data_IF_243704168379
#
_entry.id   IF_243704168379
#
_cell.length_a   1.000
_cell.length_b   1.000
_cell.length_c   1.000
_cell.angle_alpha   90.00
_cell.angle_beta   90.00
_cell.angle_gamma   90.00
#
_symmetry.space_group_name_H-M   'P 1'
#
loop_
_entity.id
_entity.type
_entity.pdbx_description
1 polymer ?
#
# COMPACT_ATOMS: atom_id res chain seq x y z
N UNK A 1 -2.74 -11.61 -20.65
CA UNK A 1 -2.05 -10.80 -19.16
C UNK A 1 -2.56 -11.47 -17.79
N UNK A 2 -2.00 -11.27 -17.16
CA UNK A 2 -2.19 -12.51 -15.45
C UNK A 2 -1.65 -10.85 -14.78
N UNK A 3 -2.45 -10.46 -13.78
CA UNK A 3 -2.48 -9.74 -13.09
C UNK A 3 -2.66 -9.73 -11.95
N UNK A 4 -1.56 -9.82 -11.02
CA UNK A 4 -2.21 -9.76 -9.11
C UNK A 4 -2.14 -8.70 -8.98
N UNK A 5 -3.62 -8.55 -8.00
CA UNK A 5 -3.81 -7.03 -6.87
C UNK A 5 -3.41 -7.55 -5.60
N UNK A 6 -3.01 -6.94 -4.77
CA UNK A 6 -2.32 -6.95 -3.53
C UNK A 6 -3.65 -5.94 -2.17
N UNK A 7 -4.19 -6.80 -1.47
CA UNK A 7 -5.24 -6.15 -0.90
C UNK A 7 -6.39 -6.83 -0.61
N UNK A 8 -6.98 -6.28 -0.07
CA UNK A 8 -8.49 -6.75 0.61
C UNK A 8 -9.80 -5.74 0.79
N UNK A 9 -9.58 -4.62 0.77
CA UNK A 9 -10.47 -3.64 0.68
C UNK A 9 -11.14 -3.09 -0.28
N UNK A 10 -12.50 -2.40 -0.47
CA UNK A 10 -13.03 -1.25 -1.09
C UNK A 10 -12.38 -0.87 -2.51
N UNK A 11 -11.30 -0.35 -2.24
CA UNK A 11 -10.38 0.06 -3.06
C UNK A 11 -9.67 -1.12 -4.05
N UNK A 12 -9.20 -2.32 -3.32
CA UNK A 12 -8.71 -3.00 -4.32
C UNK A 12 -10.19 -4.25 -5.40
N UNK A 13 -10.88 -4.16 -4.69
CA UNK A 13 -12.34 -4.30 -5.33
C UNK A 13 -12.45 -3.83 -6.54
N UNK A 14 -12.93 -2.51 -6.50
CA UNK A 14 -12.59 -1.58 -7.53
C UNK A 14 -11.70 -2.09 -8.78
N UNK A 15 -10.90 -1.88 -8.52
CA UNK A 15 -9.61 -2.20 -9.23
C UNK A 15 -9.81 -3.71 -10.01
N UNK A 16 -9.89 -4.49 -9.32
CA UNK A 16 -10.08 -5.65 -9.81
C UNK A 16 -11.70 -5.49 -10.81
N UNK A 17 -12.45 -5.12 -10.24
CA UNK A 17 -13.85 -4.63 -11.18
C UNK A 17 -12.90 -4.20 -12.34
N UNK A 18 -12.71 -3.18 -12.48
CA UNK A 18 -12.19 -2.30 -13.27
C UNK A 18 -11.34 -3.26 -14.23
N UNK A 19 -10.64 -4.33 -13.96
CA UNK A 19 -9.53 -5.08 -14.98
C UNK A 19 -10.28 -5.95 -15.35
N UNK A 20 -11.42 -6.81 -14.50
CA UNK A 20 -12.06 -7.77 -15.43
C UNK A 20 -13.08 -7.30 -15.81
N UNK A 21 -13.62 -5.86 -16.12
CA UNK A 21 -14.52 -5.61 -17.47
C UNK A 21 -13.77 -4.38 -18.53
N UNK A 22 -12.36 -4.44 -18.32
CA UNK A 22 -12.16 -4.00 -18.96
C UNK A 22 -11.56 -4.81 -20.83
N UNK A 23 -11.21 -3.79 -21.88
CA UNK A 23 -11.31 -5.09 -22.92
C UNK A 23 -10.21 -5.86 -23.25
N UNK A 24 -9.29 -5.76 -22.68
CA UNK A 24 -8.03 -6.62 -22.58
C UNK A 24 -8.55 -7.88 -22.18
N UNK A 25 -9.87 -8.12 -21.03
CA UNK A 25 -10.29 -9.09 -20.19
C UNK A 25 -8.72 -10.18 -19.98
N UNK A 26 -7.37 -9.39 -18.96
CA UNK A 26 -6.92 -9.79 -18.10
C UNK A 26 -6.98 -11.07 -17.13
N UNK A 27 -6.81 -12.27 -17.08
CA UNK A 27 -7.25 -12.91 -15.69
C UNK A 27 -5.95 -12.37 -14.52
N UNK A 28 -7.25 -12.03 -13.77
CA UNK A 28 -6.67 -11.37 -12.50
C UNK A 28 -6.99 -12.23 -11.31
N UNK A 29 -6.04 -12.10 -10.34
CA UNK A 29 -5.71 -12.54 -9.30
C UNK A 29 -5.68 -11.71 -7.99
N UNK A 30 -5.62 -12.05 -6.73
CA UNK A 30 -6.13 -10.95 -5.85
C UNK A 30 -5.03 -11.64 -4.35
N UNK A 31 -4.76 -11.22 -3.34
CA UNK A 31 -3.69 -11.55 -2.41
C UNK A 31 -4.27 -10.38 -1.49
N UNK A 32 -4.40 -10.82 0.27
CA UNK A 32 -5.53 -11.38 0.44
C UNK A 32 -6.64 -12.14 0.37
N UNK A 33 -7.34 -10.78 -1.12
CA UNK A 33 -8.53 -10.47 -0.89
C UNK A 33 -9.58 -10.11 0.00
N UNK A 34 -10.62 -10.90 -0.36
CA UNK A 34 -12.48 -11.13 0.14
C UNK A 34 -12.94 -11.77 -0.57
N UNK A 35 -14.24 -12.10 0.13
CA UNK A 35 -14.85 -12.91 -0.53
C UNK A 35 -15.71 -11.95 -1.86
N UNK A 36 -16.35 -11.14 -1.83
CA UNK A 36 -16.69 -9.93 -3.11
C UNK A 36 -15.50 -9.78 -3.89
N UNK A 37 -14.30 -10.00 -3.66
CA UNK A 37 -13.29 -9.61 -4.58
C UNK A 37 -13.01 -11.05 -5.28
N UNK A 38 -13.23 -12.15 -4.61
CA UNK A 38 -13.03 -13.49 -4.98
C UNK A 38 -14.19 -13.83 -6.67
N UNK A 39 -15.51 -12.97 -6.18
CA UNK A 39 -16.18 -13.36 -7.20
C UNK A 39 -16.14 -12.48 -8.74
N UNK A 40 -14.75 -12.29 -8.53
CA UNK A 40 -14.34 -11.28 -9.61
C UNK A 40 -12.75 -12.07 -10.15
N UNK A 41 -11.88 -11.79 -9.19
CA UNK A 41 -10.83 -12.46 -9.58
C UNK A 41 -10.26 -13.85 -8.49
N UNK A 42 -9.43 -14.43 -9.10
CA UNK A 42 -8.84 -16.00 -8.66
C UNK A 42 -8.15 -16.02 -7.04
N UNK A 43 -8.50 -16.07 -5.75
CA UNK A 43 -7.49 -15.93 -4.78
C UNK A 43 -6.33 -16.62 -5.08
N UNK A 44 -5.16 -16.24 -4.30
CA UNK A 44 -4.09 -16.76 -3.91
C UNK A 44 -3.64 -17.11 -2.63
N UNK A 45 -3.03 -17.97 -2.62
CA UNK A 45 -2.99 -18.25 -1.12
C UNK A 45 -0.73 -18.34 -1.19
N UNK A 46 -0.70 -17.38 0.08
CA UNK A 46 1.03 -16.94 0.52
C UNK A 46 0.82 -16.79 2.33
N UNK A 47 2.17 -17.11 2.52
CA UNK A 47 2.30 -16.66 3.98
C UNK A 47 3.17 -15.85 4.23
N UNK A 48 3.46 -14.77 3.45
CA UNK A 48 4.34 -13.37 3.33
C UNK A 48 4.60 -13.25 2.09
N UNK A 49 5.29 -11.97 1.96
CA UNK A 49 5.51 -11.38 0.44
C UNK A 49 6.71 -12.23 0.26
N UNK A 50 7.87 -13.34 0.20
CA UNK A 50 9.05 -13.91 -0.24
C UNK A 50 7.93 -14.82 -1.08
N UNK A 51 7.01 -15.77 0.03
CA UNK A 51 6.24 -16.87 -0.89
C UNK A 51 5.14 -16.43 -1.63
N UNK A 52 4.35 -14.96 -1.76
CA UNK A 52 3.62 -13.90 -2.77
C UNK A 52 4.88 -14.07 -3.81
N UNK A 53 5.67 -13.85 -3.72
CA UNK A 53 6.49 -13.16 -4.98
C UNK A 53 6.93 -14.65 -5.77
N UNK A 54 7.70 -15.71 -5.30
CA UNK A 54 8.00 -16.88 -5.51
C UNK A 54 6.87 -17.39 -6.07
N UNK A 55 5.51 -17.44 -5.82
CA UNK A 55 4.49 -17.78 -6.53
C UNK A 55 4.01 -16.51 -8.05
N UNK A 56 4.36 -15.44 -7.51
CA UNK A 56 4.44 -14.83 -9.05
C UNK A 56 5.05 -15.30 -10.28
N UNK A 57 6.14 -15.21 -9.64
CA UNK A 57 7.31 -15.82 -10.60
C UNK A 57 6.72 -17.29 -11.53
N UNK A 58 6.26 -18.11 -10.54
CA UNK A 58 5.64 -19.30 -10.85
C UNK A 58 4.68 -19.50 -11.56
N UNK A 59 3.95 -18.13 -11.68
CA UNK A 59 2.60 -18.30 -12.81
C UNK A 59 2.56 -17.64 -13.78
N UNK A 60 4.07 -16.58 -13.83
CA UNK A 60 4.02 -16.06 -14.73
C UNK A 60 3.28 -14.49 -14.85
N UNK A 61 3.29 -13.85 -13.72
CA UNK A 61 2.37 -12.33 -12.81
C UNK A 61 2.75 -11.62 -14.17
N UNK A 62 2.11 -10.85 -15.18
CA UNK A 62 2.63 -10.07 -15.82
C UNK A 62 3.01 -8.44 -14.88
N UNK A 63 2.01 -8.32 -14.25
CA UNK A 63 1.53 -7.20 -13.24
C UNK A 63 1.18 -7.36 -11.86
N UNK A 64 2.03 -6.97 -11.03
CA UNK A 64 1.73 -6.76 -9.85
C UNK A 64 1.56 -5.20 -9.71
N UNK A 65 -0.34 -5.18 -9.09
CA UNK A 65 -0.84 -3.97 -8.39
C UNK A 65 -1.04 -4.11 -7.02
N UNK A 66 -0.29 -3.33 -5.94
CA UNK A 66 -0.14 -3.07 -4.97
C UNK A 66 -1.47 -1.53 -4.68
N UNK A 67 -2.49 -2.40 -4.20
CA UNK A 67 -3.63 -1.72 -4.00
C UNK A 67 -3.70 -1.68 -2.07
N UNK A 68 -3.25 -1.99 -1.26
CA UNK A 68 -2.79 -1.34 0.02
C UNK A 68 -1.30 -1.43 0.22
N UNK A 69 -0.92 0.11 0.87
CA UNK A 69 0.10 0.87 1.34
C UNK A 69 1.17 0.12 2.27
N UNK A 70 0.75 -0.90 3.06
CA UNK A 70 0.85 -1.55 4.72
C UNK A 70 2.15 -2.69 3.40
N UNK A 71 1.96 -3.46 2.46
CA UNK A 71 2.52 -4.20 1.70
C UNK A 71 3.70 -3.71 1.05
N UNK A 72 3.73 -2.24 0.31
CA UNK A 72 5.10 -1.41 0.48
C UNK A 72 6.03 -1.25 1.09
N UNK A 73 5.49 -1.11 2.76
CA UNK A 73 6.92 -1.16 3.96
C UNK A 73 6.88 -1.84 4.23
N UNK A 74 6.28 -3.12 4.42
CA UNK A 74 6.81 -4.14 5.61
C UNK A 74 7.76 -5.14 4.81
N UNK A 75 8.58 -5.56 5.28
CA UNK A 75 9.53 -6.28 5.23
C UNK A 75 10.61 -5.70 4.39
N UNK A 76 11.02 -6.40 2.98
CA UNK A 76 11.72 -5.57 1.96
C UNK A 76 10.99 -4.68 0.92
N UNK A 77 9.60 -4.62 1.44
CA UNK A 77 8.60 -3.96 0.59
C UNK A 77 8.49 -5.02 -0.63
N UNK A 78 6.64 -4.63 -1.02
CA UNK A 78 6.61 -5.33 -2.37
C UNK A 78 7.26 -5.41 -3.39
N UNK A 79 7.36 -3.89 -3.72
CA UNK A 79 7.57 -3.12 -5.16
C UNK A 79 9.28 -3.40 -5.26
N UNK A 80 9.67 -3.71 -4.10
CA UNK A 80 11.01 -3.78 -4.55
C UNK A 80 11.47 -5.68 -4.80
N UNK A 81 10.69 -6.23 -3.90
CA UNK A 81 10.32 -7.85 -4.07
C UNK A 81 10.85 -8.12 -5.53
N UNK A 82 9.31 -7.31 -5.83
CA UNK A 82 9.15 -7.19 -7.49
C UNK A 82 10.06 -7.21 -8.29
N UNK A 83 10.54 -5.97 -8.01
CA UNK A 83 11.84 -5.47 -8.85
C UNK A 83 13.20 -6.46 -9.00
N UNK A 84 13.11 -7.27 -8.13
CA UNK A 84 14.47 -7.98 -8.16
C UNK A 84 14.24 -9.23 -8.89
N UNK A 85 12.61 -10.00 -8.81
CA UNK A 85 12.52 -10.53 -9.87
C UNK A 85 11.51 -10.80 -11.18
N UNK A 86 12.10 -9.39 -11.71
CA UNK A 86 11.64 -8.62 -13.12
C UNK A 86 10.26 -8.95 -12.85
N UNK A 87 9.43 -8.79 -11.99
CA UNK A 87 7.93 -8.29 -12.25
C UNK A 87 7.83 -6.96 -12.34
N UNK A 88 6.50 -6.23 -13.18
CA UNK A 88 6.30 -5.03 -13.28
C UNK A 88 5.87 -4.57 -12.05
N UNK A 89 5.66 -3.58 -11.31
CA UNK A 89 4.77 -3.09 -9.86
C UNK A 89 4.19 -2.36 -10.31
N UNK A 90 2.98 -1.88 -10.10
CA UNK A 90 2.79 -0.64 -9.88
C UNK A 90 2.28 -0.16 -8.42
N UNK A 91 3.31 0.72 -7.38
CA UNK A 91 3.62 0.81 -6.38
C UNK A 91 4.88 1.68 -6.56
N UNK A 92 5.03 2.62 -5.19
CA UNK A 92 6.54 2.90 -4.98
C UNK A 92 7.44 2.12 -4.10
N UNK A 93 8.27 1.95 -4.59
CA UNK A 93 9.41 1.23 -3.47
C UNK A 93 9.38 1.78 -2.42
N UNK A 94 9.97 1.12 -1.41
CA UNK A 94 9.34 1.28 0.31
C UNK A 94 9.70 1.96 1.00
N UNK A 95 10.78 3.29 0.14
CA UNK A 95 11.46 4.41 0.29
C UNK A 95 10.93 5.59 0.29
N UNK A 96 9.87 5.64 -1.02
CA UNK A 96 8.84 6.56 -1.47
C UNK A 96 7.46 6.01 -0.79
N UNK A 97 7.16 5.14 -0.50
CA UNK A 97 5.85 4.62 0.20
C UNK A 97 5.87 5.18 1.76
N UNK A 98 6.92 5.05 1.95
CA UNK A 98 7.02 6.40 3.70
C UNK A 98 6.60 7.34 3.66
N UNK A 99 6.63 7.94 2.58
CA UNK A 99 5.71 9.29 2.49
C UNK A 99 4.09 9.35 2.91
N UNK A 100 3.51 7.80 2.78
CA UNK A 100 2.16 7.77 3.03
C UNK A 100 2.39 6.70 4.08
N UNK A 101 2.99 6.01 4.70
CA UNK A 101 3.05 5.03 5.63
C UNK A 101 3.12 5.58 7.11
N UNK A 102 4.16 6.61 6.74
CA UNK A 102 4.45 7.35 8.14
C UNK A 102 4.03 9.19 8.12
N UNK A 103 3.39 9.67 9.02
CA UNK A 103 2.79 10.92 8.50
C UNK A 103 4.35 11.81 9.27
N UNK A 104 4.69 11.40 9.95
CA UNK A 104 5.92 12.12 11.04
C UNK A 104 7.56 12.22 9.38
N UNK A 105 7.09 10.83 8.97
CA UNK A 105 8.28 10.95 7.70
C UNK A 105 8.19 12.16 6.56
N UNK A 106 6.70 11.92 6.43
CA UNK A 106 5.89 12.91 5.35
C UNK A 106 6.15 14.23 5.57
N UNK A 107 6.02 14.53 7.02
CA UNK A 107 5.88 15.86 7.45
C UNK A 107 7.16 16.55 7.83
N UNK A 108 7.88 15.67 8.17
CA UNK A 108 9.66 16.16 7.81
C UNK A 108 10.00 16.46 6.47
N UNK A 109 9.72 15.49 5.61
CA UNK A 109 9.83 15.90 4.28
C UNK A 109 9.22 16.92 3.56
N UNK A 110 8.36 17.11 3.38
CA UNK A 110 7.54 18.43 3.19
C UNK A 110 8.09 19.42 3.88
N UNK A 111 8.39 19.61 4.92
CA UNK A 111 8.83 21.03 5.98
C UNK A 111 10.22 21.32 5.15
N UNK A 112 11.09 19.63 4.88
CA UNK A 112 12.56 20.11 4.46
C UNK A 112 12.55 20.52 3.10
N UNK A 113 11.88 20.55 2.27
CA UNK A 113 11.64 20.58 0.99
C UNK A 113 11.06 22.11 0.75
N UNK A 114 10.11 22.61 1.61
CA UNK A 114 9.31 23.86 1.54
C UNK A 114 8.06 23.33 1.06
N UNK A 115 7.54 22.46 0.91
CA UNK A 115 6.23 22.21 0.38
C UNK A 115 5.21 22.78 1.92
N UNK A 116 4.56 23.35 1.48
CA UNK A 116 3.14 23.69 2.09
C UNK A 116 2.32 22.35 2.88
N UNK A 117 1.99 22.71 3.50
CA UNK A 117 1.70 21.54 4.95
C UNK A 117 0.88 22.34 6.08
N UNK A 118 -0.18 21.79 6.93
CA UNK A 118 -0.72 22.04 7.92
C UNK A 118 0.07 21.48 8.67
N UNK A 119 0.13 22.72 9.92
CA UNK A 119 1.20 22.80 11.44
C UNK A 119 1.05 21.00 11.52
N UNK A 120 1.62 20.72 12.38
CA UNK A 120 1.89 19.62 13.14
C UNK A 120 3.17 19.56 14.06
N UNK A 121 2.61 18.66 14.82
CA UNK A 121 3.51 18.03 16.24
C UNK A 121 3.84 16.78 16.71
N UNK A 122 4.30 16.35 16.62
CA UNK A 122 4.70 14.60 16.65
C UNK A 122 5.01 14.52 18.20
N UNK A 123 4.38 13.91 18.93
CA UNK A 123 4.64 13.25 20.71
C UNK A 123 4.81 11.87 20.77
N UNK A 124 5.33 11.51 21.58
CA UNK A 124 5.84 10.11 21.52
C UNK A 124 4.73 9.94 23.35
N UNK A 125 4.92 10.47 23.84
CA UNK A 125 3.74 10.26 25.17
C UNK A 125 1.98 11.22 25.26
N UNK A 126 1.41 10.83 25.97
CA UNK A 126 0.21 11.42 26.42
C UNK A 126 0.45 12.82 26.73
N UNK A 127 1.33 12.99 28.19
CA UNK A 127 1.81 14.20 28.47
C UNK A 127 2.01 15.36 27.86
N UNK A 128 2.79 14.44 26.70
CA UNK A 128 3.34 15.70 25.40
C UNK A 128 2.42 16.10 24.56
N UNK A 129 1.37 15.32 24.49
CA UNK A 129 0.10 15.31 23.44
C UNK A 129 -0.70 16.30 23.95
N UNK A 130 -0.77 16.23 24.87
CA UNK A 130 -1.83 17.35 26.01
C UNK A 130 -1.29 18.22 25.83
N UNK A 131 -0.16 18.90 26.54
CA UNK A 131 0.22 19.70 26.68
C UNK A 131 0.58 20.48 24.88
N UNK A 132 0.68 19.69 23.62
CA UNK A 132 0.87 20.11 22.40
C UNK A 132 -0.41 20.38 21.84
N UNK A 133 -1.67 20.37 22.38
CA UNK A 133 -2.69 20.36 22.17
C UNK A 133 -3.48 21.79 23.04
N UNK A 134 -3.05 22.00 23.97
CA UNK A 134 -3.13 22.77 25.50
C UNK A 134 -4.74 23.94 24.66
N UNK A 135 -4.77 24.68 24.31
CA UNK A 135 -5.89 25.71 24.10
C UNK A 135 -5.97 26.00 22.44
N UNK A 136 -5.67 24.91 21.30
CA UNK A 136 -5.51 24.53 20.18
C UNK A 136 -6.45 24.09 19.67
N UNK A 137 -7.62 24.81 19.33
CA UNK A 137 -8.80 23.96 18.46
C UNK A 137 -9.56 24.70 17.22
N UNK A 138 -9.58 23.71 16.39
CA UNK A 138 -9.94 22.48 16.21
C UNK A 138 -8.75 21.69 15.91
N UNK A 139 -7.95 20.35 16.74
CA UNK A 139 -7.12 19.83 16.53
C UNK A 139 -7.53 18.53 16.38
N UNK A 140 -6.26 17.77 14.83
CA UNK A 140 -6.55 16.41 14.65
C UNK A 140 -5.56 15.60 15.25
N UNK A 141 -5.81 14.63 16.16
CA UNK A 141 -4.99 13.58 16.71
C UNK A 141 -4.65 12.71 15.21
N UNK A 142 -3.43 12.03 15.11
CA UNK A 142 -3.47 10.93 14.53
C UNK A 142 -2.10 10.08 15.10
N UNK A 143 -2.47 8.77 14.81
CA UNK A 143 -1.74 7.85 14.96
C UNK A 143 -0.50 7.23 14.18
N UNK A 144 0.22 7.15 14.22
CA UNK A 144 2.04 6.75 12.96
C UNK A 144 1.75 5.42 12.66
#
# INVERSE_FOLDING_TARGET
MRILVVGKGGREHALVRALAESPGKPEVFCFPGSDAIFELAKPVAADGLESLVAWMVAHAIDLCVAGEESYLVKGEGLANLCERNGIPCWGPPKESAQLEASKEFAKDFLLRNGIPTARATATNTLDEAVAAIADEYPTVLKFD
#
